data_IF_084285358982
#
_entry.id   IF_084285358982
#
_cell.length_a   1.000
_cell.length_b   1.000
_cell.length_c   1.000
_cell.angle_alpha   90.00
_cell.angle_beta   90.00
_cell.angle_gamma   90.00
#
_symmetry.space_group_name_H-M   'P 1'
#
loop_
_entity.id
_entity.type
_entity.pdbx_description
1 polymer ?
#
# COMPACT_ATOMS: atom_id res chain seq x y z
N UNK A 1 35.47 60.60 -23.58
CA UNK A 1 34.19 60.49 -23.23
C UNK A 1 33.44 58.96 -23.89
N UNK A 2 32.52 58.31 -23.32
CA UNK A 2 32.16 57.61 -24.26
C UNK A 2 30.74 58.17 -24.74
N UNK A 3 30.56 57.82 -26.40
CA UNK A 3 29.72 58.40 -27.10
C UNK A 3 27.83 58.30 -26.59
N UNK A 4 27.00 59.07 -26.59
CA UNK A 4 25.34 58.71 -26.27
C UNK A 4 25.19 57.60 -27.18
N UNK A 5 24.45 56.67 -26.65
CA UNK A 5 23.73 55.71 -27.51
C UNK A 5 22.67 56.61 -28.22
N UNK A 6 22.13 56.33 -29.24
CA UNK A 6 21.47 57.06 -30.07
C UNK A 6 19.28 56.59 -29.38
N UNK A 7 18.77 56.93 -29.63
CA UNK A 7 17.45 57.36 -28.83
C UNK A 7 16.83 55.79 -29.41
N UNK A 8 17.18 55.14 -30.85
CA UNK A 8 16.27 54.31 -31.33
C UNK A 8 17.49 52.82 -30.07
N UNK A 9 18.27 52.85 -29.63
CA UNK A 9 19.46 52.10 -29.07
C UNK A 9 18.75 52.13 -27.76
N UNK A 10 18.61 53.41 -27.45
CA UNK A 10 18.17 53.72 -25.86
C UNK A 10 16.63 52.74 -25.82
N UNK A 11 16.22 53.39 -26.66
CA UNK A 11 14.78 52.23 -26.78
C UNK A 11 14.17 50.77 -26.90
N UNK A 12 15.76 50.14 -27.59
CA UNK A 12 16.02 49.05 -27.27
C UNK A 12 16.29 48.12 -26.33
N UNK A 13 17.10 48.86 -25.43
CA UNK A 13 17.68 48.25 -24.62
C UNK A 13 16.49 48.59 -23.22
N UNK A 14 15.80 49.31 -22.80
CA UNK A 14 14.84 49.82 -22.55
C UNK A 14 13.73 48.87 -22.65
N UNK A 15 14.00 47.62 -23.62
CA UNK A 15 13.04 46.99 -24.05
C UNK A 15 11.63 47.30 -24.86
N UNK A 16 11.65 48.75 -25.46
CA UNK A 16 10.43 48.93 -25.96
C UNK A 16 10.17 49.00 -27.37
N UNK A 17 11.40 48.13 -28.06
CA UNK A 17 11.36 47.71 -29.16
C UNK A 17 12.35 46.61 -29.16
N UNK A 18 11.67 45.60 -29.71
CA UNK A 18 11.81 44.13 -29.55
C UNK A 18 12.63 43.93 -30.48
N UNK A 19 13.97 43.66 -30.10
CA UNK A 19 14.36 43.03 -31.58
C UNK A 19 14.79 41.49 -32.09
N UNK A 20 14.80 40.73 -33.16
CA UNK A 20 15.15 39.55 -33.42
C UNK A 20 15.99 38.82 -32.72
N UNK A 21 16.59 39.15 -31.67
CA UNK A 21 17.37 38.16 -30.64
C UNK A 21 16.67 38.05 -29.48
N UNK A 22 15.21 38.65 -29.17
CA UNK A 22 14.28 38.36 -28.13
C UNK A 22 13.91 36.66 -28.74
N UNK A 23 13.32 36.69 -30.11
CA UNK A 23 12.23 35.64 -30.42
C UNK A 23 13.59 34.44 -30.23
N UNK A 24 14.71 34.75 -30.23
CA UNK A 24 15.84 33.25 -30.26
C UNK A 24 16.16 33.11 -28.97
N UNK A 25 16.06 33.85 -27.84
CA UNK A 25 16.08 33.57 -26.79
C UNK A 25 14.77 33.00 -26.03
N UNK A 26 13.37 33.97 -26.13
CA UNK A 26 12.06 33.20 -25.95
C UNK A 26 11.97 31.16 -26.18
N UNK A 27 12.65 31.61 -27.51
CA UNK A 27 12.33 30.11 -27.87
C UNK A 27 13.40 29.10 -27.16
N UNK A 28 14.35 29.27 -27.07
CA UNK A 28 15.47 28.59 -26.28
C UNK A 28 14.48 28.31 -24.69
N UNK A 29 14.29 29.49 -24.08
CA UNK A 29 13.55 29.39 -22.56
C UNK A 29 12.36 28.51 -22.46
N UNK A 30 11.57 28.49 -23.76
CA UNK A 30 10.30 27.62 -23.91
C UNK A 30 10.49 26.26 -23.90
N UNK A 31 12.09 25.56 -25.01
CA UNK A 31 12.56 24.63 -24.88
C UNK A 31 12.95 24.02 -23.62
N UNK A 32 13.98 24.68 -22.72
CA UNK A 32 13.79 24.44 -21.52
C UNK A 32 12.75 23.89 -20.70
N UNK A 33 12.09 24.74 -20.30
CA UNK A 33 10.83 24.37 -19.42
C UNK A 33 10.02 23.58 -20.02
N UNK A 34 9.85 23.29 -21.23
CA UNK A 34 9.24 21.98 -21.72
C UNK A 34 9.85 20.74 -21.50
N UNK A 35 11.12 20.55 -21.26
CA UNK A 35 12.06 19.49 -20.82
C UNK A 35 12.17 19.53 -19.48
N UNK A 36 11.83 20.73 -18.91
CA UNK A 36 11.95 20.35 -17.57
C UNK A 36 10.72 20.16 -17.05
N UNK A 37 9.45 20.27 -17.53
CA UNK A 37 8.01 19.51 -17.65
C UNK A 37 7.86 18.03 -17.79
N UNK A 38 8.44 18.00 -18.75
CA UNK A 38 8.62 16.63 -18.75
C UNK A 38 9.29 15.83 -18.12
N UNK A 39 10.48 15.95 -17.74
CA UNK A 39 11.49 15.34 -16.40
C UNK A 39 11.10 15.23 -15.34
N UNK A 40 10.16 16.18 -14.71
CA UNK A 40 9.30 16.30 -13.52
C UNK A 40 8.29 15.38 -13.78
N UNK A 41 7.31 15.35 -14.64
CA UNK A 41 6.54 14.28 -14.74
C UNK A 41 7.05 13.05 -15.02
N UNK A 42 8.02 12.65 -15.80
CA UNK A 42 8.42 11.11 -15.75
C UNK A 42 8.76 10.76 -13.96
N UNK A 43 9.57 11.76 -13.71
CA UNK A 43 10.00 12.05 -11.74
C UNK A 43 8.61 11.28 -10.93
N UNK A 44 7.51 11.94 -11.61
CA UNK A 44 6.50 11.85 -10.35
C UNK A 44 5.48 10.72 -11.00
N UNK A 45 5.40 10.21 -12.37
CA UNK A 45 5.37 8.64 -12.67
C UNK A 45 5.94 7.47 -11.80
N UNK A 46 6.74 8.02 -12.09
CA UNK A 46 8.42 6.70 -11.12
C UNK A 46 7.92 6.84 -10.05
N UNK A 47 7.66 8.04 -8.95
CA UNK A 47 7.27 8.00 -7.37
C UNK A 47 6.33 7.39 -7.41
N UNK A 48 4.98 7.23 -8.20
CA UNK A 48 4.00 6.96 -8.13
C UNK A 48 3.64 5.50 -8.42
N UNK A 49 4.35 4.83 -9.05
CA UNK A 49 4.52 3.31 -9.37
C UNK A 49 5.46 2.98 -8.44
N UNK A 50 6.24 3.32 -8.16
CA UNK A 50 6.96 2.63 -6.33
C UNK A 50 6.06 2.53 -5.45
N UNK A 51 5.75 3.87 -5.03
CA UNK A 51 4.56 3.68 -3.76
C UNK A 51 3.49 3.12 -3.91
N UNK A 52 2.92 2.31 -5.36
CA UNK A 52 2.30 1.59 -5.67
C UNK A 52 2.14 0.15 -5.87
N UNK A 53 3.56 0.30 -5.83
CA UNK A 53 4.01 -1.28 -5.38
C UNK A 53 4.42 -1.55 -4.33
N UNK A 54 4.73 -0.96 -3.14
CA UNK A 54 4.56 -1.02 -1.62
C UNK A 54 3.74 -0.81 -1.25
N UNK A 55 2.65 -0.13 -1.64
CA UNK A 55 1.18 -0.28 -0.66
C UNK A 55 0.75 -1.71 -1.34
N UNK A 56 1.29 -2.50 -2.55
CA UNK A 56 0.39 -3.62 -3.40
C UNK A 56 1.19 -4.71 -2.33
N UNK A 57 2.21 -4.64 -2.03
CA UNK A 57 3.58 -5.54 -0.68
C UNK A 57 3.18 -5.46 0.57
N UNK A 58 2.14 -4.53 1.30
CA UNK A 58 2.04 -4.15 2.26
C UNK A 58 0.36 -4.83 2.23
N UNK A 59 -0.34 -5.06 1.37
CA UNK A 59 -1.62 -5.18 2.02
C UNK A 59 -1.65 -6.58 1.23
N UNK A 60 -0.51 -7.17 0.76
CA UNK A 60 -0.10 -8.44 0.49
C UNK A 60 -0.05 -9.24 2.06
N UNK A 61 0.59 -8.59 2.80
CA UNK A 61 1.72 -9.21 3.68
C UNK A 61 0.09 -8.94 4.68
N UNK A 62 -0.52 -7.80 5.16
CA UNK A 62 -1.31 -7.85 5.68
C UNK A 62 -2.66 -9.13 5.33
N UNK A 63 -2.62 -9.47 4.14
CA UNK A 63 -3.75 -10.28 3.78
C UNK A 63 -3.22 -12.16 4.37
N UNK A 64 -1.70 -12.05 4.25
CA UNK A 64 -1.30 -13.16 4.84
C UNK A 64 -1.28 -13.25 6.14
N UNK A 65 -1.28 -12.18 6.66
CA UNK A 65 -0.87 -12.12 8.44
C UNK A 65 -2.67 -12.50 9.10
N UNK A 66 -3.70 -11.95 8.22
CA UNK A 66 -5.08 -12.09 8.26
C UNK A 66 -5.47 -13.58 8.37
N UNK A 67 -4.92 -14.46 6.71
CA UNK A 67 -5.18 -16.11 6.39
C UNK A 67 -5.03 -16.87 7.53
N UNK A 68 -3.34 -16.29 8.24
CA UNK A 68 -2.36 -17.04 9.31
C UNK A 68 -3.48 -16.74 10.96
N UNK A 69 -3.81 -15.52 11.19
CA UNK A 69 -4.59 -15.64 12.14
C UNK A 69 -5.74 -16.16 11.91
N UNK A 70 -7.00 -16.91 10.86
CA UNK A 70 -7.65 -17.28 10.82
C UNK A 70 -7.78 -18.38 10.94
N UNK A 71 -6.63 -19.31 10.35
CA UNK A 71 -5.86 -20.32 10.12
C UNK A 71 -5.95 -21.20 11.29
N UNK A 72 -5.57 -19.98 12.11
CA UNK A 72 -4.87 -20.26 13.64
C UNK A 72 -6.23 -20.64 14.99
N UNK A 73 -7.53 -19.88 14.49
CA UNK A 73 -8.28 -19.29 14.88
C UNK A 73 -9.16 -21.30 14.87
N UNK A 74 -9.10 -21.44 13.65
CA UNK A 74 -9.96 -22.13 12.99
C UNK A 74 -9.71 -23.65 13.57
N UNK A 75 -8.22 -23.74 13.57
CA UNK A 75 -7.48 -25.14 14.14
C UNK A 75 -7.68 -25.39 15.84
N UNK A 76 -7.37 -23.55 16.31
CA UNK A 76 -8.07 -23.93 17.84
C UNK A 76 -9.89 -24.15 18.18
N UNK A 77 -10.94 -24.10 17.84
CA UNK A 77 -11.87 -24.01 17.17
C UNK A 77 -12.10 -25.42 17.20
N UNK A 78 -11.65 -26.38 16.49
CA UNK A 78 -11.52 -27.74 15.71
C UNK A 78 -10.73 -28.05 16.77
N UNK A 79 -9.54 -28.39 17.23
CA UNK A 79 -9.02 -29.10 18.95
C UNK A 79 -9.97 -29.27 19.81
N UNK A 80 -10.74 -28.08 20.33
CA UNK A 80 -11.62 -27.43 21.34
C UNK A 80 -12.78 -28.76 20.95
N UNK A 81 -13.07 -28.47 19.86
CA UNK A 81 -14.43 -29.58 19.68
C UNK A 81 -14.18 -31.20 19.54
N UNK A 82 -13.08 -31.36 19.22
CA UNK A 82 -12.50 -33.06 19.71
C UNK A 82 -12.42 -33.07 20.90
N UNK A 83 -11.44 -32.27 21.49
CA UNK A 83 -11.58 -32.49 23.54
C UNK A 83 -13.40 -32.32 23.72
N UNK A 84 -13.99 -31.92 23.60
CA UNK A 84 -15.33 -32.05 24.18
C UNK A 84 -16.33 -33.30 24.25
N UNK A 85 -16.08 -33.84 22.95
CA UNK A 85 -16.59 -35.05 22.30
C UNK A 85 -16.30 -36.19 23.10
N UNK A 86 -14.82 -36.07 23.59
CA UNK A 86 -14.02 -37.88 23.89
C UNK A 86 -14.59 -37.55 25.38
N UNK A 87 -14.53 -36.25 25.83
CA UNK A 87 -15.45 -36.39 27.47
C UNK A 87 -16.63 -36.84 27.61
N UNK A 88 -17.07 -36.62 26.78
CA UNK A 88 -18.81 -37.07 27.07
C UNK A 88 -18.99 -37.84 27.05
N UNK A 89 -18.42 -39.07 26.06
CA UNK A 89 -18.20 -40.33 25.44
C UNK A 89 -17.65 -41.27 27.29
N UNK A 90 -16.59 -40.67 27.83
CA UNK A 90 -16.03 -41.21 28.57
C UNK A 90 -16.98 -41.35 30.15
N UNK A 91 -17.43 -40.47 30.17
CA UNK A 91 -18.66 -39.91 31.28
C UNK A 91 -19.84 -40.89 31.08
N UNK A 92 -20.44 -40.66 29.73
CA UNK A 92 -21.38 -41.62 29.12
C UNK A 92 -21.18 -43.18 29.52
N UNK A 93 -20.29 -43.69 29.12
CA UNK A 93 -19.56 -45.18 29.90
C UNK A 93 -19.50 -45.67 30.77
N UNK A 94 -18.67 -44.47 31.69
CA UNK A 94 -18.83 -44.36 33.18
C UNK A 94 -20.41 -44.89 34.07
N UNK A 95 -21.19 -43.77 33.49
CA UNK A 95 -22.73 -44.34 33.78
C UNK A 95 -23.02 -45.27 33.85
N UNK A 96 -23.13 -45.91 32.28
CA UNK A 96 -23.81 -47.51 31.92
C UNK A 96 -23.21 -48.18 32.89
N UNK A 97 -21.37 -48.04 33.39
CA UNK A 97 -21.07 -49.33 33.92
C UNK A 97 -21.43 -48.81 35.61
N UNK A 98 -21.60 -47.88 35.83
CA UNK A 98 -22.48 -47.64 37.14
C UNK A 98 -23.67 -48.16 37.62
N UNK A 99 -24.21 -48.02 36.78
CA UNK A 99 -25.73 -48.66 36.50
C UNK A 99 -25.68 -49.82 36.43
N UNK A 100 -25.00 -50.70 35.53
CA UNK A 100 -25.16 -52.34 35.82
C UNK A 100 -24.57 -52.40 36.77
N UNK A 101 -23.20 -52.59 37.61
CA UNK A 101 -22.78 -52.77 38.84
C UNK A 101 -23.77 -52.41 40.21
N UNK A 102 -24.97 -51.05 40.39
CA UNK A 102 -25.99 -51.33 40.65
C UNK A 102 -27.37 -52.14 40.65
N UNK A 103 -27.63 -52.62 39.14
CA UNK A 103 -28.33 -53.11 38.82
C UNK A 103 -28.16 -54.87 39.15
N UNK A 104 -26.69 -55.42 39.35
CA UNK A 104 -26.47 -56.63 39.54
C UNK A 104 -26.10 -56.57 41.36
N UNK A 105 -26.23 -55.42 42.13
CA UNK A 105 -25.63 -55.92 43.42
C UNK A 105 -27.48 -55.95 44.11
N UNK A 106 -28.65 -54.77 43.33
CA UNK A 106 -29.81 -54.91 44.32
C UNK A 106 -30.53 -56.04 43.48
N UNK A 107 -30.43 -57.06 42.49
CA UNK A 107 -30.97 -58.11 42.18
C UNK A 107 -29.87 -59.22 42.27
N UNK A 108 -28.82 -59.00 42.81
CA UNK A 108 -27.97 -60.40 43.62
C UNK A 108 -28.28 -60.41 45.25
#
# INVERSE_FOLDING_TARGET
MTPEPSFTQALREEGFIQGSDVEGKVNETKEEVVNEVQDTAADVETQTEEVKEEAKASVDEAKAKAQETRDAIVKKDTAKAESSNNTMLYVAIAVIVILILLFLFVFR
#
